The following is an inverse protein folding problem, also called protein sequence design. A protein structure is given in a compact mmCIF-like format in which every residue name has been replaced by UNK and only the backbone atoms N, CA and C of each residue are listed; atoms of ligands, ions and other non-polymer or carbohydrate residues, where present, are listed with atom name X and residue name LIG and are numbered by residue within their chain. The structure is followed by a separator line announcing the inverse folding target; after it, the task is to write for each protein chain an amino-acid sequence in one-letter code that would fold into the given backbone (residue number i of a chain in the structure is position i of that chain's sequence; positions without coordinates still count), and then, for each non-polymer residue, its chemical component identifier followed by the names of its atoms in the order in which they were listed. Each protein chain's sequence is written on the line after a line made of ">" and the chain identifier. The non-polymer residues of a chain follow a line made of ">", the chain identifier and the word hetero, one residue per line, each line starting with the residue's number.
data_IF_705794778979
#
_entry.id   IF_705794778979
#
_cell.length_a   1.000
_cell.length_b   1.000
_cell.length_c   1.000
_cell.angle_alpha   90.00
_cell.angle_beta   90.00
_cell.angle_gamma   90.00
#
_symmetry.space_group_name_H-M   'P 1'
#
loop_
_entity.id
_entity.type
_entity.pdbx_description
1 polymer ?
#
# COMPACT_ATOMS: atom_id res chain seq x y z
N UNK A 1 2.92 -11.38 -6.32
CA UNK A 1 4.56 -10.65 -6.28
C UNK A 1 5.01 -9.85 -5.43
N UNK A 2 5.56 -9.12 -4.28
CA UNK A 2 5.94 -8.52 -3.63
C UNK A 2 6.21 -7.40 -4.17
N UNK A 3 5.91 -5.93 -3.44
CA UNK A 3 6.23 -4.86 -4.09
C UNK A 3 7.94 -4.23 -3.97
N UNK A 4 8.43 -4.98 -3.15
CA UNK A 4 9.89 -5.17 -3.09
C UNK A 4 10.57 -5.84 -4.36
N UNK A 5 10.11 -6.80 -4.68
CA UNK A 5 10.64 -7.24 -5.81
C UNK A 5 10.29 -6.33 -7.39
N UNK A 6 9.57 -5.62 -7.11
CA UNK A 6 8.86 -4.47 -8.17
C UNK A 6 9.52 -3.50 -8.21
N UNK A 7 9.45 -2.55 -7.09
CA UNK A 7 10.10 -0.81 -7.50
C UNK A 7 11.27 -1.32 -7.69
N UNK A 8 12.48 -2.27 -7.30
CA UNK A 8 13.72 -1.47 -7.46
C UNK A 8 14.11 -1.48 -9.46
N UNK A 9 13.81 -2.86 -10.14
CA UNK A 9 13.37 -2.22 -11.45
C UNK A 9 12.66 -1.61 -11.99
N UNK A 10 11.78 -1.02 -11.59
CA UNK A 10 10.54 0.51 -12.07
C UNK A 10 11.73 1.53 -11.89
N UNK A 11 12.43 1.49 -10.86
CA UNK A 11 13.19 2.98 -10.56
C UNK A 11 14.59 2.46 -11.42
N UNK A 12 15.09 2.06 -11.87
CA UNK A 12 16.26 1.57 -12.49
C UNK A 12 15.33 1.88 -13.82
N UNK A 13 14.79 1.82 -14.38
CA UNK A 13 13.55 2.35 -15.81
C UNK A 13 12.99 3.27 -15.77
N UNK A 14 12.72 4.27 -14.79
CA UNK A 14 12.27 5.83 -14.35
C UNK A 14 13.12 6.84 -14.58
N UNK A 15 12.61 7.75 -15.37
CA UNK A 15 13.67 9.05 -15.79
C UNK A 15 13.65 9.43 -14.70
N UNK A 16 14.23 10.63 -13.52
CA UNK A 16 14.34 11.59 -12.97
C UNK A 16 13.05 12.30 -13.37
N UNK A 17 12.02 12.53 -11.83
CA UNK A 17 11.39 13.13 -11.60
C UNK A 17 9.70 12.56 -12.43
N UNK A 18 10.33 11.39 -12.67
CA UNK A 18 8.71 10.01 -13.31
C UNK A 18 8.28 10.11 -11.83
N UNK A 19 7.19 9.66 -12.31
CA UNK A 19 5.81 9.17 -11.13
C UNK A 19 5.62 7.93 -11.06
N UNK A 20 5.07 7.16 -9.98
CA UNK A 20 4.67 5.77 -9.97
C UNK A 20 3.32 5.73 -9.05
N UNK A 21 2.66 4.83 -9.37
CA UNK A 21 1.18 5.20 -8.46
C UNK A 21 0.91 2.83 -8.20
N UNK A 22 2.04 2.95 -6.93
CA UNK A 22 2.04 1.13 -6.72
C UNK A 22 0.62 1.16 -5.93
N UNK A 23 -0.08 -0.04 -6.30
CA UNK A 23 -0.82 -0.48 -5.55
C UNK A 23 -0.38 -2.22 -4.28
N UNK A 24 -0.96 -1.50 -3.44
CA UNK A 24 -0.01 -2.13 -2.28
C UNK A 24 -1.08 -3.18 -1.82
N UNK A 25 -0.85 -4.62 -1.91
CA UNK A 25 -1.68 -5.78 -1.71
C UNK A 25 -1.45 -6.30 -0.25
N UNK A 26 -2.02 -6.23 0.65
CA UNK A 26 -1.44 -6.94 1.94
C UNK A 26 -1.93 -8.48 2.04
N UNK A 27 -2.16 -8.88 0.66
CA UNK A 27 -2.45 -10.76 0.82
C UNK A 27 -0.76 -11.12 0.27
N UNK A 28 -0.03 -10.45 -0.41
CA UNK A 28 1.11 -10.62 -1.30
C UNK A 28 2.14 -10.15 -0.29
N UNK A 29 1.78 -9.31 0.41
CA UNK A 29 3.23 -8.31 1.62
C UNK A 29 3.17 -9.31 2.85
N UNK A 30 1.96 -9.69 3.49
CA UNK A 30 2.08 -10.20 4.48
C UNK A 30 2.78 -11.75 4.61
N UNK A 31 3.16 -12.06 5.50
CA UNK A 31 3.21 -13.39 5.89
C UNK A 31 2.31 -14.27 5.66
N UNK A 32 2.55 -15.54 5.26
CA UNK A 32 1.34 -16.55 5.45
C UNK A 32 0.59 -16.88 6.30
N UNK A 33 1.28 -16.88 7.48
CA UNK A 33 0.75 -16.73 9.02
C UNK A 33 -0.10 -15.58 9.20
N UNK A 34 -0.40 -14.80 8.53
CA UNK A 34 -1.30 -13.60 8.46
C UNK A 34 -2.18 -13.33 7.40
N UNK A 35 -2.29 -14.48 6.58
CA UNK A 35 -3.12 -14.71 5.22
C UNK A 35 -4.50 -15.56 5.70
N UNK A 36 -5.63 -15.01 5.63
CA UNK A 36 -7.02 -15.52 6.28
C UNK A 36 -7.27 -16.57 5.24
N UNK A 37 -8.51 -17.21 5.55
CA UNK A 37 -8.97 -18.04 4.44
C UNK A 37 -9.85 -17.40 3.10
N UNK A 38 -9.32 -18.43 2.16
CA UNK A 38 -9.14 -18.23 1.33
C UNK A 38 -8.28 -16.62 0.25
N UNK A 39 -7.00 -16.15 1.20
CA UNK A 39 -6.42 -15.42 0.82
C UNK A 39 -6.52 -14.23 0.83
N UNK A 40 -7.71 -13.93 2.32
CA UNK A 40 -7.77 -12.83 3.10
C UNK A 40 -6.83 -12.02 3.57
N UNK A 41 -6.67 -10.86 4.35
CA UNK A 41 -6.14 -10.54 4.80
C UNK A 41 -7.15 -9.16 5.54
N UNK A 42 -7.74 -9.69 6.81
CA UNK A 42 -8.68 -8.47 7.35
C UNK A 42 -8.54 -7.83 8.46
N UNK A 43 -7.02 -8.35 9.34
CA UNK A 43 -6.51 -7.48 9.92
C UNK A 43 -6.08 -5.89 10.07
N UNK A 44 -6.51 -5.02 10.72
CA UNK A 44 -6.39 -3.72 10.73
C UNK A 44 -4.55 -3.47 11.21
N UNK A 45 -4.12 -4.14 12.27
CA UNK A 45 -2.82 -4.51 12.24
C UNK A 45 -1.40 -4.49 11.22
N UNK A 46 -2.07 -5.65 10.51
CA UNK A 46 -1.42 -6.14 9.53
C UNK A 46 -1.36 -5.20 8.09
N UNK A 47 -2.40 -4.49 7.68
CA UNK A 47 -2.46 -3.36 6.61
C UNK A 47 -1.56 -2.48 7.08
N UNK A 48 -1.96 -1.85 8.68
CA UNK A 48 -0.45 -0.83 8.73
C UNK A 48 1.00 -1.01 8.61
N UNK A 49 0.90 -2.54 9.15
CA UNK A 49 2.21 -3.18 9.17
C UNK A 49 2.83 -2.76 7.88
N UNK A 50 1.85 -3.42 6.72
CA UNK A 50 2.03 -3.74 5.41
C UNK A 50 2.35 -2.32 4.70
N UNK A 51 1.76 -1.31 4.85
CA UNK A 51 1.96 -0.26 4.47
C UNK A 51 3.33 0.44 5.06
N UNK A 52 3.72 0.34 6.12
CA UNK A 52 4.48 0.86 6.67
C UNK A 52 5.99 0.32 6.28
N UNK A 53 6.00 -0.90 5.82
CA UNK A 53 6.92 -2.01 5.28
C UNK A 53 7.08 -1.37 3.96
N UNK A 54 6.12 -0.95 2.96
CA UNK A 54 6.29 -0.47 1.27
C UNK A 54 6.36 0.96 1.64
N UNK A 55 6.08 1.58 2.59
CA UNK A 55 6.54 2.76 2.72
C UNK A 55 7.80 3.19 2.85
N UNK A 56 8.79 2.53 4.15
CA UNK A 56 10.38 2.67 4.01
C UNK A 56 10.60 1.85 3.35
N UNK A 57 10.26 1.03 2.50
CA UNK A 57 11.50 0.20 1.53
C UNK A 57 11.84 1.59 0.05
N UNK A 58 10.38 2.01 0.15
CA UNK A 58 10.48 3.12 -1.41
C UNK A 58 11.36 4.11 -0.66
N UNK A 59 11.06 4.57 0.34
CA UNK A 59 12.33 5.90 0.53
C UNK A 59 13.67 5.44 0.81
N UNK A 60 13.86 3.84 1.38
CA UNK A 60 15.45 3.87 1.24
C UNK A 60 15.77 3.65 0.00
N UNK A 61 14.86 3.22 -1.27
CA UNK A 61 15.17 3.12 -2.75
C UNK A 61 15.32 4.56 -3.23
N UNK A 62 14.97 5.62 -2.53
CA UNK A 62 15.64 7.21 -3.25
C UNK A 62 14.25 7.84 -3.75
N UNK A 63 12.77 7.38 -3.57
CA UNK A 63 11.66 7.93 -3.86
C UNK A 63 10.91 8.93 -2.95
N UNK A 64 10.36 9.68 -3.15
CA UNK A 64 9.70 10.34 -2.96
C UNK A 64 8.17 10.23 -2.57
N UNK A 65 7.84 10.08 -1.49
CA UNK A 65 6.51 9.78 -1.01
C UNK A 65 5.31 10.49 -1.04
N UNK A 66 4.00 10.69 -2.22
CA UNK A 66 3.76 12.12 -2.22
C UNK A 66 2.41 11.55 -1.70
N UNK A 67 1.52 10.42 -1.77
CA UNK A 67 0.13 10.27 -1.73
C UNK A 67 -0.13 9.05 -1.50
N UNK A 68 -0.67 8.79 0.00
CA UNK A 68 -1.26 7.41 0.27
C UNK A 68 -3.03 7.35 0.38
N UNK A 69 -3.56 6.77 -0.24
CA UNK A 69 -5.10 6.38 0.28
C UNK A 69 -5.56 4.96 0.23
N UNK A 70 -6.81 4.55 0.29
CA UNK A 70 -6.79 3.52 -0.09
C UNK A 70 -7.29 3.26 -0.97
N UNK A 71 -7.50 1.92 -1.75
CA UNK A 71 -8.36 1.68 -3.51
C UNK A 71 -10.31 1.70 -3.03
N UNK A 72 -10.72 2.27 -4.08
CA UNK A 72 -12.32 2.51 -3.70
C UNK A 72 -12.92 1.03 -4.21
N UNK A 73 -12.07 0.18 -4.79
CA UNK A 73 -12.25 -0.93 -5.14
C UNK A 73 -11.74 -2.39 -4.42
N UNK A 74 -11.85 -3.30 -3.80
CA UNK A 74 -11.78 -4.11 -3.07
C UNK A 74 -11.16 -5.30 -4.60
N UNK A 75 -9.76 -5.90 -3.59
CA UNK A 75 -9.11 -6.73 -4.89
C UNK A 75 -10.08 -8.25 -4.78
N UNK A 76 -9.25 -9.15 -4.76
CA UNK A 76 -9.57 -10.65 -5.22
C UNK A 76 -9.98 -10.88 -3.92
N UNK A 77 -11.21 -11.60 -3.49
CA UNK A 77 -11.51 -12.43 -1.96
C UNK A 77 -12.18 -11.55 -1.57
N UNK A 78 -12.30 -9.99 -1.57
CA UNK A 78 -12.69 -8.88 -0.89
C UNK A 78 -11.51 -8.23 -0.20
N UNK A 79 -10.15 -8.36 -0.75
CA UNK A 79 -8.87 -7.87 0.15
C UNK A 79 -9.06 -6.54 -0.26
N UNK A 80 -8.90 -5.78 1.00
CA UNK A 80 -8.57 -4.39 0.73
C UNK A 80 -7.40 -3.77 0.32
N UNK A 81 -6.83 -2.79 -0.44
CA UNK A 81 -5.71 -2.55 -0.76
C UNK A 81 -5.11 -0.82 -1.05
N UNK A 82 -4.05 -0.55 -0.92
CA UNK A 82 -3.55 0.50 -1.11
C UNK A 82 -3.33 1.50 -1.91
N UNK A 83 -3.24 2.65 -2.02
CA UNK A 83 -2.34 2.92 -3.14
C UNK A 83 -1.47 3.70 -2.65
N UNK A 84 -0.13 3.84 -2.96
CA UNK A 84 1.10 4.67 -2.94
C UNK A 84 1.33 5.47 -4.06
N UNK A 85 1.59 6.77 -4.43
CA UNK A 85 1.93 7.70 -4.96
C UNK A 85 3.17 7.48 -5.08
N UNK A 86 4.42 7.82 -5.64
CA UNK A 86 5.97 8.03 -6.00
C UNK A 86 6.20 8.98 -6.69
N UNK A 87 7.50 10.09 -6.11
CA UNK A 87 7.97 10.76 -7.34
C UNK A 87 9.85 10.14 -7.39
N UNK A 88 10.16 9.82 -8.43
CA UNK A 88 11.76 9.43 -8.96
C UNK A 88 12.47 10.69 -8.69
N UNK A 89 12.60 10.96 -7.16
CA UNK A 89 13.41 11.87 -7.06
C UNK A 89 13.37 12.12 -5.76
N UNK A 90 14.82 12.69 -4.82
CA UNK A 90 15.59 12.04 -4.00
C UNK A 90 14.38 13.96 -2.83
N UNK A 91 13.86 13.98 -2.65
CA UNK A 91 13.07 15.44 -2.59
C UNK A 91 12.25 15.06 -1.22
N UNK A 92 12.43 15.73 -0.14
CA UNK A 92 11.45 15.69 1.12
C UNK A 92 10.14 15.12 0.84
N UNK A 93 9.64 13.99 1.58
CA UNK A 93 8.65 13.12 1.51
C UNK A 93 7.13 14.30 2.03
N UNK A 94 6.51 13.79 1.71
CA UNK A 94 4.91 14.42 1.54
C UNK A 94 4.06 13.99 2.94
N UNK A 95 4.83 12.75 2.55
CA UNK A 95 3.72 12.15 3.73
C UNK A 95 4.46 10.99 4.87
N UNK A 96 4.10 10.54 5.71
CA UNK A 96 4.75 10.09 6.79
C UNK A 96 4.12 8.80 7.26
N UNK A 97 4.25 8.37 7.99
CA UNK A 97 3.76 6.67 8.66
C UNK A 97 2.64 7.49 9.64
N UNK A 98 2.98 8.27 9.91
CA UNK A 98 1.65 9.14 10.89
C UNK A 98 -0.13 8.80 10.69
N UNK A 99 0.69 8.96 9.21
CA UNK A 99 -1.12 9.41 8.53
C UNK A 99 -1.64 7.68 7.97
N UNK A 100 -1.08 6.74 8.60
CA UNK A 100 -1.66 5.15 8.34
C UNK A 100 -2.32 4.78 8.64
N UNK A 101 -2.77 5.33 10.07
CA UNK A 101 -4.01 4.66 10.81
C UNK A 101 -5.25 5.18 10.57
N UNK A 102 -4.81 6.41 9.91
CA UNK A 102 -6.00 7.45 9.84
C UNK A 102 -6.93 6.06 7.93
N UNK A 103 -5.45 6.37 7.22
CA UNK A 103 -6.09 5.62 5.89
C UNK A 103 -6.69 4.13 6.07
N UNK A 104 -6.07 3.52 7.24
CA UNK A 104 -6.82 2.09 7.23
C UNK A 104 -8.06 2.08 8.12
N UNK A 105 -8.44 2.59 9.14
CA UNK A 105 -9.40 3.23 9.49
C UNK A 105 -10.41 3.78 8.58
N UNK A 106 -10.57 4.73 7.47
CA UNK A 106 -10.95 5.15 6.29
C UNK A 106 -11.45 3.95 6.01
N UNK A 107 -10.63 3.08 5.06
CA UNK A 107 -10.66 1.66 4.20
C UNK A 107 -11.65 0.97 4.94
N UNK A 108 -11.47 0.49 6.06
CA UNK A 108 -12.14 -0.11 6.92
C UNK A 108 -13.75 0.06 6.95
N UNK A 109 -13.76 1.42 7.16
CA UNK A 109 -15.10 2.22 7.71
C UNK A 109 -16.18 1.71 6.32
N UNK A 110 -15.54 2.41 5.36
CA UNK A 110 -15.88 2.75 4.27
C UNK A 110 -16.49 1.13 2.91
N UNK A 111 -15.33 0.57 3.25
CA UNK A 111 -15.82 -0.72 2.14
C UNK A 111 -16.04 -1.77 2.61
N UNK A 112 -16.11 -1.81 4.06
CA UNK A 112 -17.20 -2.67 5.04
C UNK A 112 -18.50 -2.28 4.71
N UNK A 113 -18.55 -1.09 4.99
CA UNK A 113 -20.16 -0.56 5.20
C UNK A 113 -20.96 -0.74 3.80
N UNK A 114 -19.65 -0.65 2.84
CA UNK A 114 -20.09 -1.27 1.74
C UNK A 114 -20.90 -2.52 0.91
N UNK A 115 -20.19 -3.00 1.91
CA UNK A 115 -20.51 -4.87 1.48
C UNK A 115 -21.84 -4.73 2.83
N UNK A 116 -22.16 -4.48 3.54
CA UNK A 116 -23.25 -4.34 4.40
C UNK A 116 -24.56 -3.83 3.72
N UNK A 117 -24.28 -2.97 2.64
CA UNK A 117 -25.39 -2.97 2.33
C UNK A 117 -25.68 -3.07 1.01
N UNK A 118 -25.20 -4.15 0.50
CA UNK A 118 -25.02 -5.42 -0.21
C UNK A 118 -26.08 -6.52 0.30
#
# INVERSE_FOLDING_TARGET
>A
ISLTKILPPVKACLKEGGQVVCLIKPQFEAGREKVGKKGVVRDRAVHEDVIKQIMDFAAALGFSLLHLDYSPIKGPEGNIEYLLHLLNRPEESQIDEKMIPDVVTASHQSLSHRDAAK
#
